data_IF_355147792972
#
_entry.id   IF_355147792972
#
_cell.length_a   1.000
_cell.length_b   1.000
_cell.length_c   1.000
_cell.angle_alpha   90.00
_cell.angle_beta   90.00
_cell.angle_gamma   90.00
#
_symmetry.space_group_name_H-M   'P 1'
#
loop_
_entity.id
_entity.type
_entity.pdbx_description
1 polymer ?
#
# COMPACT_ATOMS: atom_id res chain seq x y z
N UNK A 1 33.99 -4.53 -14.53
CA UNK A 1 32.87 -3.89 -13.64
C UNK A 1 33.08 -2.45 -13.72
N UNK A 2 34.31 -1.33 -14.02
CA UNK A 2 34.71 -0.34 -13.26
C UNK A 2 33.79 0.70 -14.51
N UNK A 3 33.24 -0.07 -15.55
CA UNK A 3 32.98 0.72 -16.71
C UNK A 3 30.96 1.50 -16.52
N UNK A 4 30.54 0.27 -15.61
CA UNK A 4 29.03 0.01 -15.81
C UNK A 4 29.04 1.01 -14.57
N UNK A 5 27.65 2.09 -14.71
CA UNK A 5 27.48 2.93 -13.54
C UNK A 5 25.88 3.42 -13.75
N UNK A 6 25.20 4.15 -13.08
CA UNK A 6 23.72 4.27 -12.70
C UNK A 6 23.34 4.80 -13.95
N UNK A 7 24.09 5.37 -14.98
CA UNK A 7 23.62 6.00 -16.15
C UNK A 7 23.44 4.78 -17.16
N UNK A 8 23.83 3.51 -17.25
CA UNK A 8 23.95 2.72 -18.50
C UNK A 8 23.60 1.54 -17.92
N UNK A 9 23.56 1.39 -16.38
CA UNK A 9 23.06 -0.11 -16.15
C UNK A 9 21.61 -0.08 -16.87
N UNK A 10 20.53 0.46 -16.90
CA UNK A 10 19.44 -0.16 -17.29
C UNK A 10 19.51 -0.65 -18.01
N UNK A 11 20.11 0.00 -19.53
CA UNK A 11 20.05 -0.19 -20.83
C UNK A 11 21.08 -1.36 -20.75
N UNK A 12 21.63 -2.05 -19.84
CA UNK A 12 22.46 -2.89 -20.35
C UNK A 12 21.47 -4.54 -19.32
N UNK A 13 21.01 -4.11 -18.54
CA UNK A 13 20.86 -5.20 -17.72
C UNK A 13 20.00 -6.35 -18.27
N UNK A 14 19.27 -6.38 -19.42
CA UNK A 14 18.47 -6.93 -20.01
C UNK A 14 19.09 -8.31 -20.92
N UNK A 15 20.46 -7.68 -21.30
CA UNK A 15 21.30 -8.34 -21.82
C UNK A 15 22.44 -9.14 -20.76
N UNK A 16 22.54 -9.08 -19.71
CA UNK A 16 23.41 -9.67 -18.49
C UNK A 16 22.57 -11.02 -18.42
N UNK A 17 24.17 -12.37 -18.20
CA UNK A 17 23.37 -13.61 -17.81
C UNK A 17 22.50 -13.72 -16.65
N UNK A 18 21.30 -14.25 -17.19
CA UNK A 18 20.08 -14.91 -15.81
C UNK A 18 20.98 -14.91 -14.57
N UNK A 19 21.75 -15.83 -14.64
CA UNK A 19 22.66 -16.69 -13.29
C UNK A 19 23.01 -15.63 -12.55
N UNK A 20 23.54 -13.82 -12.64
CA UNK A 20 23.84 -12.95 -12.23
C UNK A 20 22.62 -12.48 -11.35
N UNK A 21 21.35 -12.79 -11.78
CA UNK A 21 20.16 -12.31 -10.80
C UNK A 21 19.85 -13.55 -9.81
N UNK A 22 20.05 -14.36 -9.49
CA UNK A 22 20.26 -15.17 -8.57
C UNK A 22 21.45 -15.14 -7.56
N UNK A 23 22.45 -14.57 -7.90
CA UNK A 23 23.20 -13.88 -6.81
C UNK A 23 23.14 -12.50 -5.70
N UNK A 24 22.70 -13.15 -4.70
CA UNK A 24 22.11 -12.14 -3.35
C UNK A 24 23.14 -10.69 -3.90
N UNK A 25 24.25 -11.11 -3.79
CA UNK A 25 25.55 -9.96 -3.67
C UNK A 25 25.75 -8.99 -4.78
N UNK A 26 25.35 -9.39 -6.04
CA UNK A 26 25.39 -9.00 -7.20
C UNK A 26 23.70 -8.15 -7.69
N UNK A 27 22.69 -8.64 -6.84
CA UNK A 27 21.17 -8.13 -7.10
C UNK A 27 21.59 -6.88 -5.99
N UNK A 28 21.81 -7.11 -4.70
CA UNK A 28 21.74 -5.91 -3.46
C UNK A 28 22.87 -4.93 -4.48
N UNK A 29 24.20 -4.67 -4.89
CA UNK A 29 24.71 -3.83 -5.68
C UNK A 29 23.97 -3.19 -6.47
N UNK A 30 23.00 -4.13 -7.30
CA UNK A 30 22.57 -3.63 -8.70
C UNK A 30 21.35 -2.58 -8.56
N UNK A 31 20.86 -3.24 -7.26
CA UNK A 31 19.61 -2.52 -7.08
C UNK A 31 19.73 -0.91 -6.94
N UNK A 32 21.09 -0.69 -5.95
CA UNK A 32 21.37 0.88 -6.04
C UNK A 32 21.45 1.50 -7.85
N UNK A 33 21.73 0.44 -8.72
CA UNK A 33 22.39 1.26 -9.72
C UNK A 33 20.93 0.72 -10.71
N UNK A 34 19.67 0.75 -10.58
CA UNK A 34 19.11 1.07 -10.85
C UNK A 34 18.16 -0.76 -11.51
N UNK A 35 18.47 -1.69 -10.97
CA UNK A 35 18.05 -2.84 -11.65
C UNK A 35 16.56 -3.25 -11.47
N UNK A 36 15.93 -3.68 -12.60
CA UNK A 36 14.65 -4.22 -12.47
C UNK A 36 14.22 -5.37 -11.59
N UNK A 37 13.39 -5.12 -10.73
CA UNK A 37 13.09 -5.85 -9.65
C UNK A 37 12.36 -6.90 -10.11
N UNK A 38 11.89 -6.83 -11.56
CA UNK A 38 11.26 -7.93 -12.18
C UNK A 38 12.02 -9.59 -12.65
N UNK A 39 13.50 -8.78 -13.40
CA UNK A 39 14.72 -9.89 -13.24
C UNK A 39 15.10 -10.59 -11.98
N UNK A 40 14.95 -10.38 -11.32
CA UNK A 40 15.08 -11.27 -9.87
C UNK A 40 14.75 -12.40 -9.75
N UNK A 41 15.67 -13.55 -9.35
CA UNK A 41 15.37 -14.97 -8.97
C UNK A 41 14.22 -14.59 -8.13
N UNK A 42 13.19 -15.70 -7.89
CA UNK A 42 11.77 -15.81 -7.25
C UNK A 42 12.61 -15.89 -6.15
N UNK A 43 13.81 -16.87 -6.06
CA UNK A 43 13.95 -17.17 -4.78
C UNK A 43 14.77 -16.04 -3.50
N UNK A 44 14.82 -14.91 -4.18
CA UNK A 44 15.51 -13.71 -3.72
C UNK A 44 14.80 -12.74 -3.02
N UNK A 45 13.49 -12.84 -3.92
CA UNK A 45 11.88 -12.29 -3.97
C UNK A 45 11.41 -11.97 -2.43
N UNK A 46 12.09 -13.13 -1.70
CA UNK A 46 11.44 -13.43 -0.28
C UNK A 46 12.53 -12.52 0.86
N UNK A 47 13.42 -12.15 0.30
CA UNK A 47 14.96 -11.31 0.72
C UNK A 47 14.22 -10.11 1.80
N UNK A 48 14.13 -10.00 3.28
CA UNK A 48 13.83 -8.87 3.04
C UNK A 48 14.67 -7.30 3.24
N UNK A 49 15.94 -7.67 3.09
CA UNK A 49 17.26 -7.25 2.69
C UNK A 49 16.99 -6.10 1.11
N UNK A 50 16.82 -7.16 0.24
CA UNK A 50 16.48 -7.05 -1.25
C UNK A 50 15.23 -6.32 -1.08
N UNK A 51 14.19 -6.96 -0.30
CA UNK A 51 13.38 -6.07 -0.18
C UNK A 51 13.01 -4.61 -0.37
N UNK A 52 13.71 -4.35 1.23
CA UNK A 52 13.89 -3.17 1.88
C UNK A 52 14.34 -1.98 0.89
N UNK A 53 16.04 -2.97 0.31
CA UNK A 53 16.20 -1.48 -0.83
C UNK A 53 15.56 -1.27 -1.82
N UNK A 54 14.98 -2.22 -2.46
CA UNK A 54 13.75 -2.00 -3.83
C UNK A 54 13.32 -1.00 -3.30
N UNK A 55 12.34 -1.11 -2.28
CA UNK A 55 11.53 -0.93 -1.85
C UNK A 55 11.50 1.10 -1.17
N UNK A 56 12.12 0.71 -0.92
CA UNK A 56 12.91 2.32 -0.48
C UNK A 56 13.66 3.14 -1.68
N UNK A 57 13.91 2.42 -2.92
CA UNK A 57 13.94 3.23 -4.03
C UNK A 57 13.00 3.36 -4.75
N UNK A 58 12.27 1.94 -5.24
CA UNK A 58 10.61 2.58 -5.72
C UNK A 58 9.48 1.44 -5.09
N UNK A 59 8.67 2.11 -4.27
CA UNK A 59 7.51 1.49 -3.80
C UNK A 59 6.77 0.81 -4.70
N UNK A 60 6.95 0.87 -5.87
CA UNK A 60 6.10 0.02 -7.02
C UNK A 60 6.29 -1.59 -7.07
N UNK A 61 7.82 -1.77 -6.83
CA UNK A 61 8.25 -2.66 -7.04
C UNK A 61 7.93 -3.84 -5.52
N UNK A 62 6.81 -3.54 -5.05
CA UNK A 62 6.02 -4.37 -3.76
C UNK A 62 5.60 -5.74 -4.54
N UNK A 63 4.95 -4.96 -6.10
CA UNK A 63 4.36 -5.90 -6.82
C UNK A 63 4.75 -7.43 -7.12
N UNK A 64 6.10 -7.69 -7.47
CA UNK A 64 7.40 -8.53 -7.51
C UNK A 64 7.32 -9.81 -6.40
N UNK A 65 7.41 -8.80 -5.53
CA UNK A 65 7.62 -9.33 -3.95
C UNK A 65 6.58 -10.69 -3.43
N UNK A 66 7.45 -11.65 -3.26
CA UNK A 66 6.64 -12.79 -2.42
C UNK A 66 5.27 -12.15 -1.46
N UNK A 67 4.57 -13.13 -0.86
CA UNK A 67 3.61 -13.04 -0.27
C UNK A 67 4.15 -12.44 1.34
N UNK A 68 4.87 -13.57 1.46
CA UNK A 68 6.01 -13.47 3.06
C UNK A 68 6.35 -11.65 2.68
N UNK A 69 6.98 -10.90 2.09
CA UNK A 69 6.99 -9.54 2.04
C UNK A 69 5.81 -8.68 2.42
N UNK A 70 4.70 -9.25 1.49
CA UNK A 70 3.74 -8.12 1.46
C UNK A 70 2.87 -8.19 2.58
N UNK A 71 2.95 -8.86 3.37
CA UNK A 71 2.58 -9.49 4.80
C UNK A 71 3.19 -8.77 5.98
N UNK A 72 4.57 -8.20 5.40
CA UNK A 72 5.77 -8.21 6.27
C UNK A 72 5.24 -6.72 6.70
N UNK A 73 3.98 -6.71 8.25
CA UNK A 73 3.89 -5.17 8.65
C UNK A 73 4.79 -4.43 8.80
N UNK A 74 5.93 -4.38 9.57
CA UNK A 74 7.13 -3.96 9.80
C UNK A 74 8.06 -3.11 8.76
N UNK A 75 7.50 -3.78 7.73
CA UNK A 75 8.38 -3.94 6.47
C UNK A 75 7.73 -2.63 5.36
N UNK A 76 6.34 -2.76 5.65
CA UNK A 76 5.50 -2.16 4.50
C UNK A 76 5.29 -1.17 5.59
N UNK A 77 4.98 -1.13 6.41
CA UNK A 77 4.17 -0.30 7.07
C UNK A 77 4.77 2.00 7.01
N UNK A 78 6.24 1.25 6.75
CA UNK A 78 6.99 2.89 6.63
C UNK A 78 6.81 3.34 5.06
N UNK A 79 6.71 1.96 3.92
CA UNK A 79 6.64 2.27 2.29
C UNK A 79 5.08 2.86 2.52
N UNK A 80 4.15 2.25 3.21
CA UNK A 80 2.84 2.70 2.72
C UNK A 80 2.69 4.50 3.08
N UNK A 81 3.61 4.31 4.26
CA UNK A 81 3.21 6.30 5.07
C UNK A 81 4.04 7.43 4.02
N UNK A 82 4.80 6.75 3.38
CA UNK A 82 5.53 7.59 2.31
C UNK A 82 5.16 7.41 1.69
N UNK A 83 4.63 6.18 0.60
CA UNK A 83 3.54 6.49 -0.76
C UNK A 83 2.37 5.64 -0.44
N UNK A 84 1.79 5.80 -0.03
CA UNK A 84 0.00 5.00 -0.05
C UNK A 84 -0.35 4.17 -1.47
N UNK A 85 0.08 4.81 -2.84
CA UNK A 85 -0.03 3.81 -3.90
C UNK A 85 0.31 2.37 -3.87
N UNK A 86 1.31 1.81 -2.68
CA UNK A 86 2.14 0.98 -2.74
C UNK A 86 1.19 -0.05 -2.16
N UNK A 87 -0.14 0.53 -1.16
CA UNK A 87 -1.04 -0.51 -0.78
C UNK A 87 -1.92 -1.35 -1.39
N UNK A 88 -2.00 -1.32 -2.83
CA UNK A 88 -2.37 -1.70 -3.80
C UNK A 88 -1.98 -3.62 -4.14
N UNK A 89 -0.61 -3.00 -3.48
CA UNK A 89 -0.04 -4.39 -3.61
C UNK A 89 0.85 -5.39 -2.86
N UNK A 90 -0.41 -4.77 -1.31
CA UNK A 90 -0.25 -5.29 -0.43
C UNK A 90 -0.84 -6.92 -0.58
N UNK A 91 -0.61 -7.56 0.52
CA UNK A 91 -1.06 -8.99 0.73
C UNK A 91 -3.25 -8.59 1.38
N UNK A 92 -3.55 -9.42 0.82
CA UNK A 92 -5.37 -8.81 1.15
C UNK A 92 -5.50 -9.11 2.72
N UNK A 93 -4.64 -10.00 3.21
CA UNK A 93 -4.82 -10.19 4.98
C UNK A 93 -4.59 -8.64 5.32
N UNK A 94 -3.81 -7.57 4.86
CA UNK A 94 -3.20 -6.41 5.33
C UNK A 94 -4.27 -5.97 5.14
N UNK A 95 -5.55 -5.85 3.81
CA UNK A 95 -6.13 -4.90 3.21
C UNK A 95 -7.78 -4.98 4.52
N UNK A 96 -7.40 -6.17 5.03
CA UNK A 96 -8.67 -6.56 6.23
C UNK A 96 -8.21 -6.18 7.68
N UNK A 97 -6.85 -5.95 8.05
CA UNK A 97 -6.33 -5.75 9.16
C UNK A 97 -6.71 -3.90 9.56
N UNK A 98 -7.55 -4.14 10.71
CA UNK A 98 -8.06 -3.03 11.03
C UNK A 98 -6.97 -2.28 11.61
N UNK A 99 -6.54 -2.44 12.39
CA UNK A 99 -5.44 -1.80 13.30
C UNK A 99 -4.36 -1.46 12.48
N UNK A 100 -3.79 -2.17 11.34
CA UNK A 100 -2.74 -1.91 10.27
C UNK A 100 -3.93 -0.51 9.58
N UNK A 101 -4.62 -0.61 8.99
CA UNK A 101 -4.93 0.83 8.08
C UNK A 101 -5.50 1.80 8.76
N UNK A 102 -6.05 1.70 10.41
CA UNK A 102 -5.97 2.97 11.46
C UNK A 102 -4.47 3.48 11.46
N UNK A 103 -3.32 2.52 11.33
CA UNK A 103 -2.11 2.96 11.55
C UNK A 103 -1.80 3.61 10.10
N UNK A 104 -2.04 3.18 9.04
CA UNK A 104 -1.75 3.91 7.65
C UNK A 104 -2.21 5.29 7.25
N UNK A 105 -3.34 5.14 7.91
CA UNK A 105 -4.00 6.27 7.69
C UNK A 105 -3.91 7.52 8.02
N UNK A 106 -3.04 8.79 7.30
CA UNK A 106 -3.41 9.99 7.72
C UNK A 106 -3.96 10.69 6.16
N UNK A 107 -3.90 12.08 6.14
CA UNK A 107 -4.57 13.11 5.25
C UNK A 107 -3.18 12.80 3.53
N UNK A 108 -2.20 12.31 3.91
CA UNK A 108 -1.71 11.94 2.18
C UNK A 108 -1.93 11.05 1.84
N UNK A 109 -1.90 9.68 2.98
CA UNK A 109 -2.25 8.44 2.36
C UNK A 109 -3.92 7.79 1.83
N UNK A 110 -4.75 8.63 2.61
CA UNK A 110 -6.33 8.44 2.39
C UNK A 110 -7.25 8.47 1.10
N UNK A 111 -6.78 8.89 0.51
CA UNK A 111 -6.97 8.79 -0.88
C UNK A 111 -6.64 7.37 -1.62
N UNK A 112 -5.32 7.31 -1.67
CA UNK A 112 -4.79 6.45 -2.68
C UNK A 112 -4.64 4.59 -1.56
N UNK A 113 -5.29 5.00 -0.10
CA UNK A 113 -5.85 3.62 0.40
C UNK A 113 -7.14 3.07 0.73
N UNK A 114 -7.85 3.96 0.43
CA UNK A 114 -9.47 4.04 1.41
C UNK A 114 -10.25 3.18 -0.25
N UNK A 115 -9.59 3.15 -1.35
CA UNK A 115 -10.75 2.13 -2.81
C UNK A 115 -10.15 0.91 -2.24
N UNK A 116 -8.62 0.47 -1.46
CA UNK A 116 -8.82 -0.34 -1.72
C UNK A 116 -8.66 -1.46 -0.41
N UNK A 117 -9.09 -0.91 0.18
CA UNK A 117 -9.40 -1.35 1.88
C UNK A 117 -10.96 -2.83 1.77
N UNK A 118 -10.62 -3.83 2.70
CA UNK A 118 -11.73 -4.28 2.53
C UNK A 118 -12.88 -4.47 2.83
N UNK A 119 -14.62 -4.50 1.68
CA UNK A 119 -15.21 -3.82 2.01
C UNK A 119 -15.86 -4.82 3.69
N UNK A 120 -15.54 -5.61 3.78
CA UNK A 120 -16.04 -6.18 5.20
C UNK A 120 -15.56 -4.97 6.67
N UNK A 121 -14.84 -4.36 6.64
CA UNK A 121 -14.08 -3.05 7.40
C UNK A 121 -15.59 -2.19 7.20
N UNK A 122 -16.05 -2.03 6.75
CA UNK A 122 -17.01 -0.97 6.63
C UNK A 122 -18.21 -1.39 7.09
N UNK A 123 -18.38 -2.50 7.78
CA UNK A 123 -19.39 -2.87 8.59
C UNK A 123 -19.32 -2.72 10.18
N UNK A 124 -17.85 -3.00 10.03
CA UNK A 124 -17.17 -2.32 11.93
C UNK A 124 -17.35 -0.77 12.24
N UNK A 125 -18.74 -0.97 13.02
CA UNK A 125 -18.48 0.99 13.90
C UNK A 125 -17.72 1.31 14.19
N UNK A 126 -16.68 0.88 15.21
CA UNK A 126 -15.54 1.12 15.65
C UNK A 126 -14.45 1.77 14.63
N UNK A 127 -14.44 0.71 13.34
CA UNK A 127 -13.39 1.24 11.96
C UNK A 127 -13.90 2.64 11.37
N UNK A 128 -15.70 2.85 11.25
CA UNK A 128 -16.21 3.38 10.26
C UNK A 128 -16.04 4.85 11.18
N UNK A 129 -16.38 4.72 12.45
CA UNK A 129 -15.97 5.79 13.39
C UNK A 129 -14.25 6.10 13.53
N UNK A 130 -12.97 5.61 13.48
CA UNK A 130 -12.10 6.15 13.37
C UNK A 130 -11.58 6.80 11.97
N UNK A 131 -12.05 6.25 10.97
CA UNK A 131 -11.87 6.71 9.94
C UNK A 131 -12.63 8.34 9.51
N UNK A 132 -13.57 8.27 10.44
CA UNK A 132 -14.54 9.30 9.80
C UNK A 132 -14.21 11.02 9.57
N UNK A 133 -12.94 10.82 10.39
CA UNK A 133 -12.16 12.35 10.59
C UNK A 133 -11.73 12.51 9.27
N UNK A 134 -11.56 11.72 8.34
CA UNK A 134 -11.54 11.55 7.06
C UNK A 134 -12.25 12.18 5.76
N UNK A 135 -12.15 12.21 4.62
CA UNK A 135 -13.59 12.70 3.75
C UNK A 135 -14.16 10.86 3.17
N UNK A 136 -14.69 10.51 4.04
CA UNK A 136 -15.13 9.15 3.89
C UNK A 136 -16.57 9.39 2.96
N UNK A 137 -16.83 8.91 1.74
CA UNK A 137 -18.35 8.78 0.85
C UNK A 137 -18.81 7.43 1.90
N UNK A 138 -20.27 8.40 2.24
CA UNK A 138 -21.71 7.47 2.82
C UNK A 138 -21.58 6.07 2.26
N UNK A 139 -21.86 6.49 1.06
CA UNK A 139 -21.38 5.09 -0.33
C UNK A 139 -21.01 3.63 0.26
N UNK A 140 -19.76 4.02 0.81
CA UNK A 140 -18.99 2.93 1.04
C UNK A 140 -19.43 2.25 2.41
N UNK A 141 -19.61 3.00 3.54
CA UNK A 141 -20.85 3.09 5.00
C UNK A 141 -21.88 1.51 4.74
N UNK A 142 -21.86 0.61 5.06
CA UNK A 142 -22.40 -0.43 5.17
C UNK A 142 -23.68 0.23 5.60
N UNK A 143 -24.73 0.08 4.77
CA UNK A 143 -26.05 1.04 5.04
C UNK A 143 -27.18 0.41 6.73
N UNK A 144 -26.99 -0.98 7.37
CA UNK A 144 -26.66 -0.97 8.42
C UNK A 144 -26.50 0.16 9.79
N UNK A 145 -25.39 0.65 9.18
CA UNK A 145 -24.27 1.94 10.14
C UNK A 145 -25.07 3.28 9.39
N UNK A 146 -25.66 3.19 8.54
CA UNK A 146 -26.48 4.85 8.22
C UNK A 146 -26.61 5.77 9.42
N UNK A 147 -28.15 4.66 9.96
CA UNK A 147 -29.12 5.38 11.17
C UNK A 147 -27.82 5.01 12.45
N UNK A 148 -26.77 4.97 12.83
CA UNK A 148 -26.10 5.13 13.63
C UNK A 148 -25.92 7.27 13.49
N UNK A 149 -26.48 7.74 14.89
CA UNK A 149 -26.02 8.80 15.05
C UNK A 149 -24.57 9.48 15.39
N UNK A 150 -23.84 9.16 15.50
CA UNK A 150 -22.35 9.49 15.68
C UNK A 150 -21.74 9.46 14.67
N UNK A 151 -22.08 8.49 13.93
CA UNK A 151 -21.44 8.13 11.90
C UNK A 151 -21.86 9.28 11.19
N UNK A 152 -23.49 9.38 11.24
CA UNK A 152 -24.09 10.25 10.68
C UNK A 152 -23.79 12.15 10.84
N UNK A 153 -23.55 12.66 12.52
CA UNK A 153 -23.10 13.14 13.00
C UNK A 153 -21.51 13.71 12.53
N UNK A 154 -20.33 12.60 12.39
CA UNK A 154 -19.01 12.87 12.07
C UNK A 154 -18.68 13.31 10.82
N UNK A 155 -19.65 12.51 9.85
CA UNK A 155 -20.23 12.76 7.78
C UNK A 155 -20.22 14.33 7.92
N UNK A 156 -21.75 14.07 8.29
CA UNK A 156 -21.96 15.37 7.93
C UNK A 156 -21.42 16.84 8.52
N UNK A 157 -20.53 16.84 9.28
CA UNK A 157 -20.29 17.75 9.74
C UNK A 157 -18.99 18.41 9.09
N UNK A 158 -18.68 17.96 8.24
CA UNK A 158 -17.61 18.16 7.04
C UNK A 158 -17.82 19.09 6.05
N UNK A 159 -17.07 20.03 5.35
CA UNK A 159 -17.03 21.06 4.58
C UNK A 159 -17.79 20.39 2.99
N UNK A 160 -17.35 19.65 3.29
CA UNK A 160 -17.46 18.79 1.56
C UNK A 160 -18.54 18.12 1.29
N UNK A 161 -19.69 17.57 2.76
CA UNK A 161 -20.49 16.99 2.26
C UNK A 161 -22.28 17.35 2.02
N UNK A 162 -21.96 18.42 0.91
CA UNK A 162 -23.75 18.48 0.78
C UNK A 162 -24.07 17.71 -0.38
N UNK A 163 -23.77 16.52 -0.69
CA UNK A 163 -24.33 15.49 -1.65
C UNK A 163 -24.98 14.92 -0.61
N UNK A 164 -24.14 14.06 0.45
CA UNK A 164 -24.53 12.61 1.11
C UNK A 164 -25.26 12.67 1.70
N UNK A 165 -26.26 13.65 2.14
CA UNK A 165 -27.47 13.54 3.40
C UNK A 165 -28.41 12.64 2.46
N UNK A 166 -28.43 12.45 1.03
CA UNK A 166 -29.54 11.26 0.23
C UNK A 166 -29.01 9.86 0.95
N UNK A 167 -28.38 9.95 1.58
CA UNK A 167 -27.86 8.59 2.25
C UNK A 167 -28.72 7.85 3.79
N UNK A 168 -28.82 9.82 4.72
CA UNK A 168 -29.51 9.18 5.66
C UNK A 168 -30.48 9.35 5.99
N UNK A 169 -31.68 8.24 5.33
CA UNK A 169 -32.47 8.20 5.94
C UNK A 169 -33.42 8.84 6.93
N UNK A 170 -34.57 9.55 6.94
CA UNK A 170 -35.19 10.59 7.79
C UNK A 170 -36.02 9.21 8.46
N UNK A 171 -35.35 8.85 9.56
CA UNK A 171 -36.11 7.67 10.50
C UNK A 171 -36.05 8.80 12.03
#
# INVERSE_FOLDING_TARGET
>A
LSVVNENNFSSIQSHLDKSLFKDKKFVMKTITMGLDVSLIDKKLLKDEAIAKLSLDRDSSSLQYFDTSIKKNKKLILPIIKNDGYAFSHVDASLKKDKSFIIEILNDDTFYSVIDEIDQSLYKDRSFVLAISKYDISANKIHKSLLGDKEIAKAIIQKPTSCHELEYFDET
#
